data_IF_919424341003
#
_entry.id   IF_919424341003
#
_cell.length_a   1.000
_cell.length_b   1.000
_cell.length_c   1.000
_cell.angle_alpha   90.00
_cell.angle_beta   90.00
_cell.angle_gamma   90.00
#
_symmetry.space_group_name_H-M   'P 1'
#
loop_
_entity.id
_entity.type
_entity.pdbx_description
1 polymer ?
#
# COMPACT_ATOMS: atom_id res chain seq x y z
N UNK A 1 9.96 19.09 26.79
CA UNK A 1 9.61 18.82 25.15
C UNK A 1 8.33 17.74 25.07
N UNK A 2 7.49 17.48 25.85
CA UNK A 2 6.47 16.46 25.74
C UNK A 2 5.84 15.56 24.18
N UNK A 3 7.09 15.06 23.80
CA UNK A 3 6.29 14.09 23.00
C UNK A 3 5.11 12.99 23.44
N UNK A 4 3.92 13.36 22.69
CA UNK A 4 2.67 12.40 23.23
C UNK A 4 2.28 11.95 22.52
N UNK A 5 2.84 10.47 22.89
CA UNK A 5 2.53 9.35 21.82
C UNK A 5 1.41 8.86 22.36
N UNK A 6 0.19 9.30 21.39
CA UNK A 6 -0.53 8.80 21.52
C UNK A 6 -0.80 7.32 21.34
N UNK A 7 -0.82 6.60 22.14
CA UNK A 7 -1.31 4.86 21.91
C UNK A 7 -2.84 5.05 21.87
N UNK A 8 -3.37 4.83 21.04
CA UNK A 8 -4.41 4.54 20.80
C UNK A 8 -4.72 3.39 20.99
N UNK A 9 -5.10 2.83 22.15
CA UNK A 9 -5.33 1.20 22.47
C UNK A 9 -7.37 1.44 22.52
N UNK A 10 -7.51 1.72 21.58
CA UNK A 10 -9.26 1.85 21.01
C UNK A 10 -9.57 0.47 20.71
N UNK A 11 -9.22 -0.64 21.23
CA UNK A 11 -10.24 -2.12 20.53
C UNK A 11 -10.23 -1.96 19.30
N UNK A 12 -9.59 -2.48 18.39
CA UNK A 12 -9.89 -2.80 17.17
C UNK A 12 -10.45 -4.04 17.54
N UNK A 13 -11.48 -4.56 17.22
CA UNK A 13 -11.85 -6.08 17.00
C UNK A 13 -11.30 -6.35 16.52
N UNK A 14 -10.54 -7.85 16.20
CA UNK A 14 -10.32 -7.86 14.71
C UNK A 14 -11.43 -8.56 13.52
N UNK A 15 -11.02 -7.89 12.89
CA UNK A 15 -12.04 -7.73 11.52
C UNK A 15 -12.34 -9.28 11.04
N UNK A 16 -13.25 -9.53 11.41
CA UNK A 16 -13.64 -11.12 11.15
C UNK A 16 -13.55 -11.46 9.77
N UNK A 17 -13.13 -12.51 9.19
CA UNK A 17 -12.46 -13.00 7.82
C UNK A 17 -11.42 -12.01 7.05
N UNK A 18 -10.30 -11.43 7.86
CA UNK A 18 -9.36 -10.77 7.39
C UNK A 18 -8.50 -12.01 6.98
N UNK A 19 -7.96 -13.08 7.57
CA UNK A 19 -7.13 -13.94 7.80
C UNK A 19 -7.39 -14.98 6.31
N UNK A 20 -8.17 -15.10 5.61
CA UNK A 20 -8.91 -15.74 4.99
C UNK A 20 -8.12 -14.93 3.74
N UNK A 21 -8.23 -13.53 3.42
CA UNK A 21 -8.28 -12.75 2.39
C UNK A 21 -6.87 -12.53 2.14
N UNK A 22 -6.28 -12.44 3.66
CA UNK A 22 -4.59 -12.47 3.65
C UNK A 22 -3.95 -13.42 2.98
N UNK A 23 -4.36 -14.56 3.70
CA UNK A 23 -3.54 -15.81 2.67
C UNK A 23 -3.82 -16.17 1.74
N UNK A 24 -4.95 -15.19 0.93
CA UNK A 24 -5.01 -15.55 -0.86
C UNK A 24 -4.32 -14.29 -1.18
N UNK A 25 -4.28 -12.96 -0.67
CA UNK A 25 -3.37 -12.07 -1.01
C UNK A 25 -1.98 -12.80 -1.30
N UNK A 26 -1.40 -13.25 -0.23
CA UNK A 26 -0.02 -13.79 -0.22
C UNK A 26 0.16 -14.83 -0.96
N UNK A 27 -0.53 -15.70 -1.45
CA UNK A 27 -0.47 -17.14 -2.27
C UNK A 27 -0.45 -16.25 -3.87
N UNK A 28 -0.90 -15.06 -3.92
CA UNK A 28 -1.39 -14.61 -5.46
C UNK A 28 0.08 -13.53 -5.42
N UNK A 29 0.24 -12.79 -4.39
CA UNK A 29 1.56 -12.11 -4.74
C UNK A 29 3.09 -12.66 -4.28
N UNK A 30 3.46 -14.21 -3.94
CA UNK A 30 3.79 -15.26 -4.32
C UNK A 30 3.64 -16.15 -5.81
N UNK A 31 3.02 -15.54 -6.51
CA UNK A 31 3.24 -15.82 -7.93
C UNK A 31 3.02 -14.51 -8.77
N UNK A 32 3.46 -13.53 -8.28
CA UNK A 32 4.27 -12.65 -8.82
C UNK A 32 2.62 -11.80 -9.36
N UNK A 33 1.12 -11.60 -8.69
CA UNK A 33 0.28 -11.18 -8.92
C UNK A 33 0.24 -10.38 -8.67
N UNK A 34 -0.68 -8.84 -9.21
CA UNK A 34 -0.66 -7.62 -9.03
C UNK A 34 -2.00 -7.53 -8.53
N UNK A 35 -2.61 -7.04 -7.54
CA UNK A 35 -3.73 -6.85 -6.91
C UNK A 35 -4.21 -5.63 -6.51
N UNK A 36 -5.89 -5.14 -6.68
CA UNK A 36 -6.28 -4.51 -6.39
C UNK A 36 -7.17 -4.45 -5.47
N UNK A 37 -7.39 -4.07 -3.82
CA UNK A 37 -8.13 -3.80 -2.63
C UNK A 37 -9.38 -2.65 -3.49
N UNK A 38 -10.54 -2.72 -3.51
CA UNK A 38 -11.62 -1.95 -3.88
C UNK A 38 -12.93 -2.07 -2.83
N UNK A 39 -13.01 -1.00 -2.51
CA UNK A 39 -14.45 -0.97 -1.67
C UNK A 39 -14.77 0.47 -0.97
N UNK A 40 -16.13 0.48 -0.31
CA UNK A 40 -16.57 2.07 0.01
C UNK A 40 -15.71 2.52 1.35
N UNK A 41 -15.72 3.78 1.85
CA UNK A 41 -15.35 4.29 2.57
C UNK A 41 -15.54 3.27 4.22
N UNK A 42 -14.12 3.55 4.80
CA UNK A 42 -14.02 2.55 6.43
C UNK A 42 -14.46 1.09 6.20
N UNK A 43 -14.32 0.97 5.19
CA UNK A 43 -14.30 -1.14 5.35
C UNK A 43 -12.80 -1.66 5.74
N UNK A 44 -11.98 -0.57 6.03
CA UNK A 44 -10.77 -0.72 6.60
C UNK A 44 -9.20 -1.04 5.73
N UNK A 45 -9.57 -1.01 4.02
CA UNK A 45 -8.90 -0.82 3.06
C UNK A 45 -7.43 -0.54 3.49
N UNK A 46 -6.88 0.45 3.98
CA UNK A 46 -5.80 0.80 4.76
C UNK A 46 -5.36 0.09 5.84
N UNK A 47 -6.28 -0.29 6.73
CA UNK A 47 -5.94 -1.07 7.64
C UNK A 47 -5.42 -2.83 7.40
N UNK A 48 -5.59 -2.81 6.49
CA UNK A 48 -5.68 -4.17 5.50
C UNK A 48 -4.61 -4.26 5.07
N UNK A 49 -3.64 -3.36 4.43
CA UNK A 49 -2.47 -2.71 3.92
C UNK A 49 -1.36 -2.94 5.32
N UNK A 50 -1.95 -2.02 5.78
CA UNK A 50 -0.76 -2.27 6.94
C UNK A 50 -0.65 -3.84 8.05
N UNK A 51 -1.71 -4.23 7.86
CA UNK A 51 -1.49 -5.33 8.68
C UNK A 51 -0.85 -6.55 7.40
N UNK A 52 -1.38 -6.50 5.74
CA UNK A 52 -0.11 -6.74 5.11
C UNK A 52 0.80 -6.25 5.01
N UNK A 53 1.28 -5.49 5.28
CA UNK A 53 2.54 -5.42 5.26
C UNK A 53 3.59 -5.42 6.29
N UNK A 54 2.94 -6.03 7.43
CA UNK A 54 3.24 -6.42 9.05
C UNK A 54 3.90 -8.29 8.96
N UNK A 55 2.74 -8.27 7.71
CA UNK A 55 3.02 -9.76 7.46
C UNK A 55 3.94 -10.40 6.61
N UNK A 56 4.08 -9.51 5.12
CA UNK A 56 5.53 -9.20 4.70
C UNK A 56 6.62 -9.21 5.35
N UNK A 57 6.63 -8.24 5.76
CA UNK A 57 8.08 -8.25 6.99
C UNK A 57 8.42 -9.41 8.09
N UNK A 58 7.10 -9.87 8.67
CA UNK A 58 7.18 -10.83 9.00
C UNK A 58 7.44 -12.61 8.56
N UNK A 59 7.20 -12.46 7.08
CA UNK A 59 8.12 -13.45 6.27
C UNK A 59 9.22 -13.51 4.80
N UNK A 60 9.82 -12.07 6.10
CA UNK A 60 10.90 -11.55 5.26
C UNK A 60 10.91 -11.25 3.98
N UNK A 61 9.61 -10.97 3.23
CA UNK A 61 9.63 -10.48 1.82
C UNK A 61 9.58 -8.59 2.02
N UNK A 62 10.63 -8.47 1.36
CA UNK A 62 11.19 -6.78 1.23
C UNK A 62 9.62 -6.02 0.30
N UNK A 63 8.86 -5.39 1.36
CA UNK A 63 7.95 -4.81 1.13
C UNK A 63 7.79 -3.20 1.47
N UNK A 64 7.27 -2.46 1.03
CA UNK A 64 6.82 -0.85 0.48
C UNK A 64 5.71 -0.44 0.72
N UNK A 65 4.83 0.12 2.00
CA UNK A 65 4.18 0.84 1.81
C UNK A 65 4.04 2.05 1.26
N UNK A 66 3.26 2.90 0.41
CA UNK A 66 3.09 4.23 0.43
C UNK A 66 2.03 4.63 0.46
N UNK A 67 1.47 5.75 0.61
CA UNK A 67 0.53 6.29 0.97
C UNK A 67 0.22 7.71 -0.02
N UNK A 68 -0.92 7.55 -1.24
CA UNK A 68 -0.61 8.17 -2.14
C UNK A 68 -1.54 9.78 -2.21
N UNK A 69 -2.00 9.79 -1.06
CA UNK A 69 -2.46 11.08 -0.61
C UNK A 69 -1.17 11.91 0.03
N UNK A 70 -0.17 11.10 0.55
CA UNK A 70 1.14 12.02 0.59
C UNK A 70 1.88 12.09 -0.92
N UNK A 71 2.42 13.40 -0.35
CA UNK A 71 3.22 13.46 -1.67
C UNK A 71 4.99 13.37 -1.76
N UNK A 72 4.89 13.32 -0.87
CA UNK A 72 6.11 12.54 -0.93
C UNK A 72 6.55 11.22 -1.25
N UNK A 73 5.62 10.45 -0.39
CA UNK A 73 5.30 8.92 -1.06
C UNK A 73 4.95 8.69 -2.43
N UNK A 74 4.46 9.90 -3.42
CA UNK A 74 3.89 9.84 -4.68
C UNK A 74 5.27 10.09 -5.34
N UNK A 75 5.85 11.60 -5.12
CA UNK A 75 7.58 11.46 -5.77
C UNK A 75 7.93 9.95 -5.69
N UNK A 76 8.10 9.73 -4.36
CA UNK A 76 8.63 8.30 -4.17
C UNK A 76 8.51 6.99 -5.42
N UNK A 77 7.76 6.61 -5.64
CA UNK A 77 6.80 6.02 -6.03
C UNK A 77 6.96 6.72 -7.71
N UNK A 78 7.26 7.49 -8.06
CA UNK A 78 8.12 8.16 -9.42
C UNK A 78 9.34 8.29 -9.94
N UNK A 79 9.89 8.45 -8.78
CA UNK A 79 11.16 8.28 -8.67
C UNK A 79 11.68 6.60 -8.77
N UNK A 80 11.07 5.55 -8.71
CA UNK A 80 11.10 4.52 -8.69
C UNK A 80 10.82 3.36 -9.78
N UNK A 81 9.67 4.01 -10.47
CA UNK A 81 8.41 3.60 -11.48
C UNK A 81 10.09 3.50 -12.81
N UNK A 82 10.99 3.91 -13.03
CA UNK A 82 11.90 3.80 -13.97
C UNK A 82 13.00 2.38 -14.05
N UNK A 83 13.10 2.28 -12.89
CA UNK A 83 13.85 0.95 -12.64
C UNK A 83 13.15 0.52 -11.13
N UNK A 84 12.08 -0.52 -11.38
CA UNK A 84 11.73 -0.89 -9.69
C UNK A 84 12.62 -1.77 -8.97
N UNK A 85 13.03 -1.59 -7.47
CA UNK A 85 13.84 -2.71 -6.77
C UNK A 85 12.99 -3.82 -6.76
N UNK A 86 13.47 -5.25 -6.90
CA UNK A 86 12.95 -6.60 -6.31
C UNK A 86 11.96 -5.97 -5.10
N UNK A 87 10.69 -6.05 -5.19
CA UNK A 87 9.92 -5.82 -4.27
C UNK A 87 8.55 -5.55 -4.24
N UNK A 88 7.73 -5.93 -3.21
CA UNK A 88 5.97 -5.55 -3.20
C UNK A 88 5.55 -3.97 -2.78
N UNK A 89 4.99 -3.65 -3.86
CA UNK A 89 4.86 -2.36 -3.49
C UNK A 89 3.29 -2.56 -2.74
N UNK A 90 2.96 -1.50 -1.74
CA UNK A 90 1.71 -1.66 -1.11
C UNK A 90 1.05 -0.08 -1.36
N UNK A 91 -0.07 0.24 -2.40
CA UNK A 91 -0.19 1.47 -2.75
C UNK A 91 -1.21 1.78 -2.17
N UNK A 92 -1.76 2.48 -1.33
CA UNK A 92 -2.98 3.30 -0.64
C UNK A 92 -3.31 4.11 -1.22
N UNK A 93 -4.66 4.61 -1.29
CA UNK A 93 -5.48 6.14 -1.67
C UNK A 93 -4.67 5.96 -3.38
N UNK A 94 -4.92 5.24 -3.94
CA UNK A 94 -4.52 5.45 -5.54
C UNK A 94 -5.29 5.95 -6.34
N UNK A 95 -6.37 6.31 -6.13
CA UNK A 95 -7.18 7.37 -6.76
C UNK A 95 -6.52 8.73 -6.75
N UNK A 96 -5.99 9.02 -5.59
CA UNK A 96 -5.25 10.80 -5.53
C UNK A 96 -4.51 10.76 -6.76
N UNK A 97 -3.91 9.49 -7.32
CA UNK A 97 -2.99 9.68 -8.85
C UNK A 97 -3.58 9.93 -9.61
N UNK A 98 -4.90 9.38 -9.91
CA UNK A 98 -5.79 8.94 -11.09
C UNK A 98 -6.53 10.60 -11.04
N UNK A 99 -6.46 11.24 -10.01
CA UNK A 99 -7.05 13.19 -9.92
C UNK A 99 -6.49 14.14 -10.83
N UNK A 100 -4.69 13.29 -10.47
CA UNK A 100 -3.75 13.92 -11.37
C UNK A 100 -3.84 13.82 -12.56
N UNK A 101 -4.55 13.54 -13.27
CA UNK A 101 -4.33 12.61 -14.95
C UNK A 101 -3.69 13.27 -16.15
N UNK A 102 -3.16 14.45 -15.96
CA UNK A 102 -1.87 14.63 -16.13
C UNK A 102 -0.94 14.40 -16.11
N UNK A 103 -0.05 13.94 -15.17
CA UNK A 103 1.39 13.83 -14.89
C UNK A 103 2.10 12.34 -14.62
N UNK A 104 0.86 11.46 -14.54
CA UNK A 104 1.56 10.02 -14.91
C UNK A 104 1.91 9.78 -15.95
N UNK A 105 0.88 10.00 -17.11
CA UNK A 105 0.68 9.28 -18.01
C UNK A 105 2.18 10.26 -19.12
N UNK A 106 2.07 11.60 -18.73
CA UNK A 106 3.22 12.25 -19.33
C UNK A 106 4.55 11.73 -18.53
N UNK A 107 4.38 11.01 -17.31
CA UNK A 107 5.65 10.14 -16.87
C UNK A 107 6.26 9.47 -17.19
N UNK A 108 5.04 8.69 -17.56
CA UNK A 108 5.08 6.79 -17.98
C UNK A 108 5.97 7.17 -20.16
N UNK A 109 5.43 7.97 -20.74
CA UNK A 109 5.85 8.92 -21.80
C UNK A 109 7.06 9.18 -22.14
N UNK A 110 8.00 9.66 -20.96
CA UNK A 110 9.27 10.50 -21.06
C UNK A 110 10.16 9.67 -20.63
N UNK A 111 10.04 8.07 -20.70
CA UNK A 111 11.18 6.89 -20.20
C UNK A 111 10.84 6.13 -21.31
N UNK A 112 11.14 6.49 -22.45
CA UNK A 112 11.41 6.33 -24.13
C UNK A 112 12.32 6.24 -24.65
#
# INVERSE_FOLDING_TARGET
MDFVSQHNTGTSRPLVGRDGMLRNVMWRLGRHESLVVFGGPKLGKSSFLLDLNQRLDRDAMTSRYLDLDNADDQEMLLAVVPDPPIGIYLLDNCDALCEKKGTIRDFLSHSS
#
